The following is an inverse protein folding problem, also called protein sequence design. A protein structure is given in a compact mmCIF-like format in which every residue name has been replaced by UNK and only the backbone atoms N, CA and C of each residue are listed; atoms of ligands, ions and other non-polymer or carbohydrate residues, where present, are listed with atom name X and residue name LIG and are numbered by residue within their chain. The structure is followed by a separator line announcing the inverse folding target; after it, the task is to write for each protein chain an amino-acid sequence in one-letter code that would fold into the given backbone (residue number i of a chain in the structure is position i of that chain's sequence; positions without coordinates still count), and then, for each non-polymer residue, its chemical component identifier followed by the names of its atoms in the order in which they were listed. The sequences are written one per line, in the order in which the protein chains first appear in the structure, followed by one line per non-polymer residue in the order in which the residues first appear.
data_IF_084670682618
#
_entry.id   IF_084670682618
#
_cell.length_a   1.000
_cell.length_b   1.000
_cell.length_c   1.000
_cell.angle_alpha   90.00
_cell.angle_beta   90.00
_cell.angle_gamma   90.00
#
_symmetry.space_group_name_H-M   'P 1'
#
loop_
_entity.id
_entity.type
_entity.pdbx_description
1 polymer ?
#
# COMPACT_ATOMS: atom_id res chain seq x y z
N UNK A 1 7.07 -21.97 -2.70
CA UNK A 1 6.99 -20.83 -3.82
C UNK A 1 7.09 -19.90 -3.07
N UNK A 2 7.85 -18.38 -3.79
CA UNK A 2 7.85 -17.24 -3.46
C UNK A 2 6.48 -16.38 -3.98
N UNK A 3 6.21 -15.85 -3.73
CA UNK A 3 4.49 -15.25 -4.26
C UNK A 3 5.32 -14.52 -5.27
N UNK A 4 4.72 -14.15 -6.57
CA UNK A 4 5.43 -13.37 -7.73
C UNK A 4 4.58 -12.29 -7.25
N UNK A 5 5.23 -11.04 -8.02
CA UNK A 5 4.95 -9.66 -7.89
C UNK A 5 3.39 -9.80 -8.31
N UNK A 6 2.83 -10.22 -9.09
CA UNK A 6 1.15 -10.31 -9.36
C UNK A 6 0.62 -10.01 -8.17
N UNK A 7 1.37 -11.23 -7.23
CA UNK A 7 0.16 -11.96 -6.13
C UNK A 7 0.50 -10.22 -5.45
N UNK A 8 1.59 -9.79 -5.28
CA UNK A 8 1.94 -9.44 -3.82
C UNK A 8 1.09 -7.94 -4.23
N UNK A 9 0.95 -7.39 -5.62
CA UNK A 9 0.05 -6.31 -5.98
C UNK A 9 -1.51 -6.63 -5.77
N UNK A 10 -1.56 -7.84 -6.04
CA UNK A 10 -2.88 -8.05 -5.26
C UNK A 10 -3.26 -7.95 -4.05
N UNK A 11 -2.45 -8.29 -3.34
CA UNK A 11 -2.69 -8.16 -1.89
C UNK A 11 -2.49 -6.78 -1.34
N UNK A 12 -1.44 -6.05 -1.92
CA UNK A 12 -1.72 -4.48 -1.31
C UNK A 12 -2.84 -3.89 -1.97
N UNK A 13 -3.14 -4.18 -3.09
CA UNK A 13 -4.37 -3.59 -3.55
C UNK A 13 -5.70 -4.26 -2.60
N UNK A 14 -5.56 -4.99 -2.22
CA UNK A 14 -7.03 -5.61 -0.95
C UNK A 14 -6.78 -4.86 0.02
N UNK A 15 -5.61 -4.60 0.59
CA UNK A 15 -4.86 -3.99 2.28
C UNK A 15 -5.22 -2.51 2.07
N UNK A 16 -5.21 -1.99 0.57
CA UNK A 16 -5.66 -0.16 0.31
C UNK A 16 -7.05 -0.64 0.14
N UNK A 17 -7.41 -1.39 -0.31
CA UNK A 17 -9.18 -1.10 -0.56
C UNK A 17 -10.05 -1.49 0.91
N UNK A 18 -9.25 -1.79 1.65
CA UNK A 18 -9.67 -2.21 3.38
C UNK A 18 -9.87 -0.74 3.65
N UNK A 19 -8.43 -0.66 3.35
CA UNK A 19 -8.31 1.22 3.92
C UNK A 19 -9.70 1.96 3.36
N UNK A 20 -9.49 2.03 2.03
CA UNK A 20 -10.59 2.98 1.99
C UNK A 20 -12.00 3.00 2.22
N UNK A 21 -12.59 1.28 2.46
CA UNK A 21 -14.04 1.51 2.78
C UNK A 21 -13.85 1.25 4.04
N UNK A 22 -13.03 1.05 4.86
CA UNK A 22 -13.27 1.03 6.21
C UNK A 22 -11.66 1.88 6.78
N UNK A 23 -11.92 2.93 7.90
CA UNK A 23 -11.17 3.36 8.57
C UNK A 23 -10.76 2.75 9.57
N UNK A 24 -11.01 1.34 9.93
CA UNK A 24 -10.64 0.78 10.82
C UNK A 24 -9.47 -0.06 10.82
N UNK A 25 -8.09 0.46 9.84
CA UNK A 25 -7.06 -0.63 9.26
C UNK A 25 -6.18 -0.76 10.75
N UNK A 26 -5.55 -1.91 10.91
CA UNK A 26 -4.69 -1.82 11.96
C UNK A 26 -3.19 -1.62 11.53
N UNK A 27 -2.78 -1.43 12.35
CA UNK A 27 -0.88 -1.65 12.69
C UNK A 27 -0.51 -2.80 11.66
N UNK A 28 -1.01 -3.85 12.43
CA UNK A 28 -0.53 -5.12 11.17
C UNK A 28 -0.37 -5.04 10.09
N UNK A 29 -1.59 -4.33 9.56
CA UNK A 29 -1.86 -4.36 8.30
C UNK A 29 -1.20 -3.45 7.52
N UNK A 30 -0.59 -1.89 8.08
CA UNK A 30 0.47 -1.36 8.11
C UNK A 30 1.80 -1.75 7.92
N UNK A 31 2.13 -2.44 8.65
CA UNK A 31 3.49 -3.23 8.24
C UNK A 31 3.29 -4.53 7.54
N UNK A 32 2.40 -4.88 7.55
CA UNK A 32 2.35 -5.95 5.80
C UNK A 32 2.62 -5.02 4.94
N UNK A 33 1.74 -4.16 4.88
CA UNK A 33 2.34 -3.34 3.72
C UNK A 33 3.55 -2.87 3.52
N UNK A 34 3.86 -1.95 4.26
CA UNK A 34 5.18 -1.90 4.38
C UNK A 34 6.46 -2.88 3.74
N UNK A 35 5.96 -4.33 4.36
CA UNK A 35 7.02 -5.18 4.17
C UNK A 35 6.71 -5.82 2.63
N UNK A 36 5.57 -5.94 1.92
CA UNK A 36 5.12 -6.11 0.45
C UNK A 36 5.74 -4.77 -0.28
N UNK A 37 5.48 -3.60 -0.09
CA UNK A 37 5.65 -2.32 -1.13
C UNK A 37 7.77 -2.65 -0.56
N UNK A 38 8.28 -3.25 0.69
CA UNK A 38 9.79 -3.07 0.49
C UNK A 38 10.64 -4.37 -1.10
N UNK A 39 9.08 -5.38 -0.71
CA UNK A 39 10.21 -6.37 -1.18
C UNK A 39 9.71 -6.12 -3.26
N UNK A 40 8.43 -5.40 -3.34
CA UNK A 40 7.75 -4.77 -4.93
C UNK A 40 9.46 -3.53 -5.38
N UNK A 41 9.66 -3.36 -4.28
CA UNK A 41 10.96 -1.75 -4.58
C UNK A 41 11.89 -2.77 -4.97
N UNK A 42 12.59 -3.94 -4.44
CA UNK A 42 13.86 -4.10 -4.72
C UNK A 42 13.12 -5.32 -6.26
N UNK A 43 12.15 -5.12 -6.53
CA UNK A 43 11.72 -6.48 -7.60
C UNK A 43 12.67 -5.75 -9.15
N UNK A 44 13.47 -5.75 -9.94
CA UNK A 44 13.92 -5.23 -11.16
C UNK A 44 12.64 -4.85 -12.17
N UNK A 45 11.71 -6.28 -12.10
CA UNK A 45 10.65 -6.13 -13.52
C UNK A 45 9.83 -5.58 -13.04
N UNK A 46 9.16 -4.95 -11.94
CA UNK A 46 8.34 -3.69 -11.39
C UNK A 46 9.11 -2.55 -12.36
N UNK A 47 7.38 -1.40 -12.66
CA UNK A 47 7.26 -0.43 -13.55
C UNK A 47 8.11 1.13 -12.84
N UNK A 48 8.83 1.91 -13.56
CA UNK A 48 9.05 2.97 -12.62
C UNK A 48 8.25 3.74 -12.04
N UNK A 49 7.13 3.74 -12.76
CA UNK A 49 6.01 4.54 -12.48
C UNK A 49 5.06 3.89 -11.42
N UNK A 50 5.08 2.37 -11.08
CA UNK A 50 4.50 1.65 -10.02
C UNK A 50 5.58 2.57 -9.17
N UNK A 51 7.05 2.01 -9.18
CA UNK A 51 7.88 2.61 -8.23
C UNK A 51 7.31 3.77 -7.62
N UNK A 52 7.40 4.98 -8.03
CA UNK A 52 6.94 5.95 -7.52
C UNK A 52 5.86 6.02 -6.63
N UNK A 53 4.89 5.08 -7.16
CA UNK A 53 3.52 4.82 -6.39
C UNK A 53 3.48 4.16 -5.16
N UNK A 54 4.33 3.19 -5.27
CA UNK A 54 4.82 2.14 -4.06
C UNK A 54 5.70 3.14 -2.67
N UNK A 55 6.48 4.36 -3.32
CA UNK A 55 7.01 4.92 -2.35
C UNK A 55 6.38 6.01 -1.52
N UNK A 56 5.04 6.24 -2.50
CA UNK A 56 4.46 6.67 -1.79
C UNK A 56 3.39 6.28 -0.74
N UNK A 57 2.80 4.80 -0.80
CA UNK A 57 2.16 4.30 -0.27
C UNK A 57 3.19 3.39 1.41
N UNK A 58 4.12 3.37 0.59
CA UNK A 58 5.49 3.08 1.82
C UNK A 58 5.47 3.98 2.72
N UNK A 59 5.79 5.38 2.12
CA UNK A 59 5.57 6.53 3.57
C UNK A 59 4.56 6.66 4.22
N UNK A 60 3.59 6.17 3.70
CA UNK A 60 2.00 6.44 3.69
C UNK A 60 2.03 5.00 4.89
N UNK A 61 2.37 3.90 5.11
CA UNK A 61 2.41 2.77 5.50
C UNK A 61 3.52 3.12 6.82
N UNK A 62 4.52 3.53 6.99
CA UNK A 62 5.36 3.60 7.47
C UNK A 62 4.35 5.08 8.79
N UNK A 63 4.06 5.79 8.32
CA UNK A 63 3.31 6.79 9.54
C UNK A 63 2.14 5.89 9.58
N UNK A 64 1.27 4.71 9.89
CA UNK A 64 0.66 4.52 9.66
C UNK A 64 0.84 3.30 11.41
N UNK A 65 2.45 3.33 11.26
CA UNK A 65 2.72 2.33 11.57
C UNK A 65 2.89 2.98 13.22
N UNK A 66 3.14 4.34 13.33
CA UNK A 66 3.07 5.05 14.46
C UNK A 66 2.75 6.20 14.61
N UNK A 67 1.61 5.93 14.35
CA UNK A 67 0.70 7.33 14.37
C UNK A 67 -0.36 6.67 15.54
N UNK A 68 -0.90 7.32 16.59
CA UNK A 68 -1.73 7.03 17.50
C UNK A 68 -3.15 7.74 17.01
N UNK A 69 -3.24 7.74 15.96
CA UNK A 69 -4.76 7.50 15.63
C UNK A 69 -4.86 7.36 14.34
N UNK A 70 -4.59 5.93 13.91
CA UNK A 70 -4.29 5.68 12.92
C UNK A 70 -6.18 5.64 11.89
N UNK A 71 -6.75 5.51 12.39
CA UNK A 71 -8.46 5.71 11.75
C UNK A 71 -8.54 7.48 11.33
N UNK A 72 -7.77 8.58 11.97
CA UNK A 72 -7.63 9.68 11.47
C UNK A 72 -6.67 9.97 10.12
N UNK A 73 -5.84 9.08 10.18
CA UNK A 73 -4.22 8.98 9.65
C UNK A 73 -5.26 8.64 8.14
N UNK A 74 -5.83 7.25 7.87
CA UNK A 74 -6.07 6.33 7.30
C UNK A 74 -7.43 7.73 6.43
N UNK A 75 -8.37 8.28 6.88
CA UNK A 75 -9.23 9.26 6.68
C UNK A 75 -8.80 10.14 5.95
N UNK A 76 -7.76 10.90 6.79
CA UNK A 76 -6.67 12.10 5.54
C UNK A 76 -6.42 11.48 4.30
N UNK A 77 -6.10 10.38 4.46
CA UNK A 77 -5.24 9.89 3.10
C UNK A 77 -6.47 9.29 2.17
N UNK A 78 -7.75 9.14 2.61
CA UNK A 78 -8.68 8.55 1.55
C UNK A 78 -8.72 8.94 0.15
N UNK A 79 -8.44 10.28 -0.47
CA UNK A 79 -8.46 10.66 -1.44
C UNK A 79 -7.13 9.94 -2.50
N UNK A 80 -5.91 9.82 -1.76
CA UNK A 80 -4.68 9.18 -2.16
C UNK A 80 -5.08 8.13 -2.50
N UNK A 81 -5.28 7.17 -1.05
CA UNK A 81 -5.79 5.67 -1.47
C UNK A 81 -6.10 5.58 -2.78
N UNK A 82 -7.39 6.35 -3.04
CA UNK A 82 -8.18 5.64 -4.14
C UNK A 82 -7.28 6.03 -5.65
N UNK A 83 -6.44 6.89 -5.33
CA UNK A 83 -5.59 7.16 -6.41
C UNK A 83 -4.42 6.02 -6.90
N UNK A 84 -4.04 5.94 -5.76
CA UNK A 84 -2.78 4.56 -5.69
C UNK A 84 -3.55 3.42 -5.82
N UNK A 85 -4.64 3.05 -5.34
CA UNK A 85 -5.08 1.84 -5.80
C UNK A 85 -5.61 1.82 -7.38
N UNK A 86 -6.56 3.15 -8.02
CA UNK A 86 -6.15 3.39 -9.77
C UNK A 86 -4.97 3.13 -10.18
N UNK A 87 -3.94 3.60 -9.73
CA UNK A 87 -2.81 3.54 -10.56
C UNK A 87 -2.28 2.06 -10.38
N UNK A 88 -2.25 1.74 -9.31
CA UNK A 88 -1.78 0.00 -8.97
C UNK A 88 -2.32 -0.45 -10.44
N UNK A 89 -3.90 -0.62 -10.20
CA UNK A 89 -4.57 -1.34 -11.10
C UNK A 89 -4.64 -1.35 -12.87
N UNK A 90 -3.83 0.04 -12.94
CA UNK A 90 -3.47 0.20 -14.28
C UNK A 90 -2.24 -0.46 -14.90
N UNK A 91 -1.17 -0.49 -13.99
CA UNK A 91 -0.19 -1.05 -14.38
C UNK A 91 0.05 -2.53 -14.07
N UNK A 92 -1.12 -3.13 -13.56
CA UNK A 92 -1.32 -4.74 -13.11
C UNK A 92 -1.90 -5.28 -14.42
#
# INVERSE_FOLDING_TARGET
MPLDHTHQMDILKDILSNHQMDCCGTVSECEQLGRLIQSLLANPNIDQNVKQVLTDVYSYSQQGQYTQHLDNHIEAHQNQISSWISDIDQFS
#
